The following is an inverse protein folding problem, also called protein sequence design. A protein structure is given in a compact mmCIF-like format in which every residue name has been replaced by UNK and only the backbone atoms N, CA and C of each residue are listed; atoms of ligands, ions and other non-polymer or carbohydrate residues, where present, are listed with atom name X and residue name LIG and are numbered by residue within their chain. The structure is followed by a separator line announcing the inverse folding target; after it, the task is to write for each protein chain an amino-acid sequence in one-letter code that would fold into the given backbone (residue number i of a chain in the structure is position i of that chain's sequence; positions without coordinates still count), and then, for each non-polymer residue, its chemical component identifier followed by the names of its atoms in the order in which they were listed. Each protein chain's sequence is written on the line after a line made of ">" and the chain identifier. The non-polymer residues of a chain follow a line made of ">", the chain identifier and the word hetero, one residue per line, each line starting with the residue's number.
data_IF_623098261144
#
_entry.id   IF_623098261144
#
_cell.length_a   1.000
_cell.length_b   1.000
_cell.length_c   1.000
_cell.angle_alpha   90.00
_cell.angle_beta   90.00
_cell.angle_gamma   90.00
#
_symmetry.space_group_name_H-M   'P 1'
#
loop_
_entity.id
_entity.type
_entity.pdbx_description
1 polymer ?
#
# COMPACT_ATOMS: atom_id res chain seq x y z
N UNK A 1 -40.68 20.65 -32.90
CA UNK A 1 -41.11 19.09 -32.26
C UNK A 1 -39.41 19.03 -32.14
N UNK A 2 -38.20 19.04 -31.19
CA UNK A 2 -37.02 18.79 -30.50
C UNK A 2 -36.66 17.07 -31.32
N UNK A 3 -35.95 17.00 -31.82
CA UNK A 3 -35.07 15.20 -31.82
C UNK A 3 -34.27 15.23 -30.79
N UNK A 4 -34.90 14.20 -30.08
CA UNK A 4 -34.30 13.83 -28.68
C UNK A 4 -32.32 13.54 -29.22
N UNK A 5 -31.40 13.72 -29.25
CA UNK A 5 -30.19 13.48 -29.23
C UNK A 5 -29.73 13.02 -28.43
N UNK A 6 -29.81 11.50 -28.76
CA UNK A 6 -28.90 10.11 -27.80
C UNK A 6 -27.90 10.09 -27.15
N UNK A 7 -27.93 10.57 -26.19
CA UNK A 7 -26.44 10.65 -25.08
C UNK A 7 -25.56 9.09 -25.42
N UNK A 8 -24.80 9.30 -26.77
CA UNK A 8 -24.02 8.35 -26.63
C UNK A 8 -23.26 7.92 -25.65
N UNK A 9 -22.83 6.78 -24.74
CA UNK A 9 -22.03 6.09 -23.79
C UNK A 9 -21.16 6.62 -23.83
N UNK A 10 -19.91 7.42 -22.93
CA UNK A 10 -19.03 8.17 -22.68
C UNK A 10 -18.45 6.47 -22.25
N UNK A 11 -18.02 5.76 -23.45
CA UNK A 11 -17.07 4.49 -23.58
C UNK A 11 -15.86 5.33 -23.23
N UNK A 12 -15.33 5.18 -22.16
CA UNK A 12 -13.94 5.44 -21.54
C UNK A 12 -12.28 5.17 -23.12
N UNK A 13 -11.89 5.72 -23.36
CA UNK A 13 -11.39 5.69 -23.91
C UNK A 13 -10.26 4.42 -24.05
N UNK A 14 -9.92 3.40 -24.34
CA UNK A 14 -9.24 2.40 -24.29
C UNK A 14 -7.73 2.53 -23.94
N UNK A 15 -7.58 3.66 -24.84
CA UNK A 15 -6.23 4.63 -23.55
C UNK A 15 -6.08 4.48 -22.45
N UNK A 16 -7.00 5.02 -21.82
CA UNK A 16 -7.32 5.58 -20.23
C UNK A 16 -6.48 4.15 -19.50
N UNK A 17 -7.31 2.94 -19.94
CA UNK A 17 -6.58 1.49 -19.14
C UNK A 17 -5.27 0.95 -19.40
N UNK A 18 -4.55 1.57 -20.22
CA UNK A 18 -3.43 0.88 -20.59
C UNK A 18 -2.72 1.82 -20.11
N UNK A 19 -2.79 3.08 -20.05
CA UNK A 19 -2.62 4.40 -19.05
C UNK A 19 -2.15 4.21 -17.70
N UNK A 20 -2.80 3.33 -17.32
CA UNK A 20 -3.24 2.45 -15.64
C UNK A 20 -2.22 1.34 -15.68
N UNK A 21 -2.12 0.57 -17.20
CA UNK A 21 -1.50 -0.89 -16.81
C UNK A 21 -0.46 -0.65 -16.58
N UNK A 22 0.27 0.22 -17.54
CA UNK A 22 2.00 0.23 -17.72
C UNK A 22 2.40 0.33 -16.38
N UNK A 23 2.44 1.56 -15.87
CA UNK A 23 3.12 1.96 -14.24
C UNK A 23 2.88 0.48 -13.40
N UNK A 24 1.64 -0.16 -13.31
CA UNK A 24 1.30 -1.10 -12.58
C UNK A 24 2.28 -2.37 -12.91
N UNK A 25 2.64 -3.04 -14.03
CA UNK A 25 2.96 -3.72 -14.34
C UNK A 25 4.71 -3.37 -14.72
N UNK A 26 5.31 -2.57 -15.23
CA UNK A 26 6.71 -1.58 -14.58
C UNK A 26 6.77 -1.59 -13.02
N UNK A 27 5.95 -1.71 -12.23
CA UNK A 27 6.20 -1.46 -10.70
C UNK A 27 5.99 -2.98 -10.56
N UNK A 28 5.59 -3.98 -10.68
CA UNK A 28 5.72 -5.09 -10.75
C UNK A 28 6.52 -5.93 -10.90
N UNK A 29 7.50 -5.40 -12.15
CA UNK A 29 8.66 -5.84 -12.74
C UNK A 29 9.83 -4.98 -11.84
N UNK A 30 9.58 -4.27 -11.52
CA UNK A 30 10.69 -3.48 -10.23
C UNK A 30 10.75 -4.23 -9.05
N UNK A 31 9.67 -4.67 -8.54
CA UNK A 31 9.60 -4.77 -7.27
C UNK A 31 9.94 -6.04 -7.04
N UNK A 32 9.95 -6.87 -8.54
CA UNK A 32 10.14 -8.74 -8.45
C UNK A 32 11.52 -8.79 -8.69
N UNK A 33 12.09 -7.37 -9.79
CA UNK A 33 13.87 -7.57 -9.80
C UNK A 33 14.43 -7.15 -8.25
N UNK A 34 14.34 -6.13 -7.40
CA UNK A 34 14.23 -5.48 -6.15
C UNK A 34 14.56 -6.99 -5.19
N UNK A 35 13.50 -7.88 -5.24
CA UNK A 35 13.41 -9.02 -3.95
C UNK A 35 14.36 -10.76 -4.46
N UNK A 36 14.47 -10.11 -5.74
CA UNK A 36 15.65 -11.28 -6.40
C UNK A 36 16.86 -10.84 -6.20
N UNK A 37 17.09 -8.90 -5.64
CA UNK A 37 18.72 -9.12 -5.22
C UNK A 37 19.43 -8.48 -6.74
N UNK A 38 18.61 -8.25 -7.50
CA UNK A 38 19.19 -8.06 -9.02
C UNK A 38 19.30 -6.67 -9.33
N UNK A 39 19.45 -5.37 -8.61
CA UNK A 39 19.88 -4.20 -8.65
C UNK A 39 21.09 -3.74 -8.48
N UNK A 40 22.69 -3.28 -8.85
CA UNK A 40 23.04 -2.70 -9.20
C UNK A 40 23.67 -1.80 -7.37
N UNK A 41 24.17 -2.39 -6.32
CA UNK A 41 24.43 -1.63 -5.25
C UNK A 41 23.28 -1.20 -4.42
N UNK A 42 22.37 -2.10 -4.71
CA UNK A 42 20.72 -1.68 -3.82
C UNK A 42 20.96 -1.91 -2.53
N UNK A 43 22.03 -2.58 -1.36
CA UNK A 43 22.54 -2.28 -0.12
C UNK A 43 23.20 -1.16 0.28
N UNK A 44 24.35 -0.71 -0.47
CA UNK A 44 24.56 0.81 -0.12
C UNK A 44 24.38 1.67 0.22
N UNK A 45 23.05 2.30 0.30
CA UNK A 45 22.58 3.13 0.87
C UNK A 45 21.89 2.93 2.41
N UNK A 46 21.46 1.26 2.40
CA UNK A 46 20.93 0.89 3.95
C UNK A 46 22.52 0.84 4.69
N UNK A 47 23.49 0.71 4.22
CA UNK A 47 25.15 0.69 4.75
C UNK A 47 25.63 1.67 5.03
N UNK A 48 25.29 2.86 3.94
CA UNK A 48 25.40 4.80 4.74
C UNK A 48 24.35 4.96 5.54
N UNK A 49 23.40 4.33 6.02
CA UNK A 49 22.51 4.83 7.20
C UNK A 49 22.86 4.01 7.80
N UNK A 50 23.05 2.86 8.26
CA UNK A 50 23.57 1.87 9.58
C UNK A 50 24.88 1.86 9.73
N UNK A 51 25.22 1.58 11.62
CA UNK A 51 26.34 0.90 11.49
C UNK A 51 27.52 -0.12 11.07
N UNK A 52 28.50 0.17 10.76
CA UNK A 52 29.19 -1.09 10.39
C UNK A 52 29.28 -1.99 11.01
N UNK A 53 28.68 -2.25 12.40
CA UNK A 53 28.96 -3.39 13.37
C UNK A 53 27.62 -4.07 13.34
N UNK A 54 26.76 -3.72 12.65
CA UNK A 54 25.13 -4.84 12.46
C UNK A 54 25.82 -5.65 10.75
N UNK A 55 26.58 -5.44 10.31
CA UNK A 55 26.65 -6.35 9.57
C UNK A 55 28.58 -7.03 9.23
N UNK A 56 28.33 -8.11 8.84
CA UNK A 56 29.84 -9.09 8.31
C UNK A 56 31.12 -8.11 7.93
N UNK A 57 31.94 -7.71 8.08
CA UNK A 57 32.98 -6.94 7.12
C UNK A 57 32.51 -7.70 5.79
N UNK A 58 32.99 -6.25 4.92
CA UNK A 58 32.59 -6.57 3.51
C UNK A 58 31.59 -7.28 2.77
N UNK A 59 30.49 -7.80 3.66
CA UNK A 59 29.37 -8.37 3.14
C UNK A 59 27.93 -7.28 3.30
N UNK A 60 27.30 -7.74 2.97
CA UNK A 60 25.78 -7.08 3.14
C UNK A 60 24.86 -8.06 4.33
N UNK A 61 25.84 -8.83 5.09
CA UNK A 61 25.12 -10.14 5.69
C UNK A 61 24.78 -9.56 7.14
N UNK A 62 23.44 -9.83 7.57
CA UNK A 62 23.67 -9.03 9.39
C UNK A 62 24.03 -9.89 9.89
N UNK A 63 24.70 -9.45 10.99
CA UNK A 63 25.44 -10.00 12.14
C UNK A 63 24.20 -10.42 13.07
N UNK A 64 23.42 -9.45 13.49
CA UNK A 64 22.37 -10.21 14.35
C UNK A 64 21.13 -8.93 13.97
N UNK A 65 19.80 -8.81 15.27
CA UNK A 65 18.69 -8.94 14.80
C UNK A 65 18.19 -7.19 14.11
N UNK A 66 19.41 -6.33 14.85
CA UNK A 66 19.51 -4.83 14.05
C UNK A 66 19.88 -4.90 12.83
N UNK A 67 20.65 -5.47 12.06
CA UNK A 67 20.32 -5.46 10.87
C UNK A 67 19.61 -6.22 10.20
N UNK A 68 19.08 -7.40 10.39
CA UNK A 68 17.93 -8.09 9.73
C UNK A 68 17.02 -7.19 9.80
N UNK A 69 16.41 -6.35 10.69
CA UNK A 69 15.35 -5.66 10.63
C UNK A 69 15.64 -4.59 9.99
N UNK A 70 16.97 -3.88 9.83
CA UNK A 70 17.15 -2.91 9.24
C UNK A 70 16.95 -2.78 7.85
N UNK A 71 17.19 -4.14 7.33
CA UNK A 71 17.30 -4.80 5.81
C UNK A 71 15.47 -4.72 5.53
N UNK A 72 14.62 -5.26 6.34
CA UNK A 72 12.95 -5.63 6.56
C UNK A 72 12.62 -3.51 6.16
N UNK A 73 13.18 -2.93 7.02
CA UNK A 73 12.61 -1.40 7.09
C UNK A 73 13.07 -1.12 5.83
N UNK A 74 14.11 -1.38 4.84
CA UNK A 74 14.32 -1.06 3.91
C UNK A 74 13.77 -1.42 2.92
N UNK A 75 13.49 -2.68 2.61
CA UNK A 75 12.58 -3.11 1.63
C UNK A 75 11.17 -2.71 1.56
N UNK A 76 10.95 -2.15 2.63
CA UNK A 76 9.53 -1.29 2.89
C UNK A 76 9.04 0.16 2.53
N UNK A 77 10.64 0.71 3.12
CA UNK A 77 10.85 2.20 2.20
C UNK A 77 10.68 2.27 1.06
N UNK A 78 11.68 1.06 0.28
CA UNK A 78 11.84 0.93 -1.56
C UNK A 78 10.32 0.57 -1.98
N UNK A 79 9.39 -0.38 -1.15
CA UNK A 79 8.10 -0.77 -1.82
C UNK A 79 6.92 1.03 -1.26
N UNK A 80 7.15 1.31 -0.45
CA UNK A 80 6.15 2.63 -0.53
C UNK A 80 7.03 3.64 -1.23
N UNK A 81 7.95 3.74 -1.31
CA UNK A 81 8.41 4.65 -2.75
C UNK A 81 8.13 4.57 -4.22
N UNK A 82 8.29 3.33 -4.63
CA UNK A 82 7.79 2.12 -5.34
C UNK A 82 6.27 2.20 -5.66
N UNK A 83 5.01 2.22 -5.01
CA UNK A 83 3.80 2.44 -4.94
C UNK A 83 3.71 4.01 -4.88
N UNK A 84 3.99 4.89 -4.11
CA UNK A 84 4.04 6.54 -4.56
C UNK A 84 4.37 6.77 -5.88
N UNK A 85 5.72 6.30 -6.70
CA UNK A 85 5.91 6.59 -7.54
C UNK A 85 4.50 6.01 -8.51
N UNK A 86 4.59 5.07 -9.08
CA UNK A 86 3.34 4.07 -9.63
C UNK A 86 1.59 4.66 -9.27
N UNK A 87 1.60 5.44 -8.85
CA UNK A 87 0.28 5.86 -7.86
C UNK A 87 0.23 7.58 -8.69
N UNK A 88 1.87 8.01 -8.61
CA UNK A 88 1.66 9.34 -8.73
C UNK A 88 1.92 9.59 -10.23
N UNK A 89 2.95 8.38 -10.90
CA UNK A 89 2.99 8.58 -12.59
C UNK A 89 2.23 7.96 -13.21
N UNK A 90 1.04 6.97 -12.97
CA UNK A 90 0.04 6.21 -13.39
C UNK A 90 -1.23 7.53 -13.41
N UNK A 91 -1.19 8.79 -12.87
CA UNK A 91 -2.34 9.54 -12.52
C UNK A 91 -3.60 9.26 -11.88
N UNK A 92 -3.43 7.83 -11.26
CA UNK A 92 -4.47 7.23 -10.29
C UNK A 92 -5.28 7.86 -9.75
N UNK A 93 -4.67 9.22 -8.65
CA UNK A 93 -6.04 9.73 -8.26
C UNK A 93 -6.75 10.17 -9.17
N UNK A 94 -5.86 10.92 -10.00
CA UNK A 94 -7.79 11.26 -11.51
C UNK A 94 -8.49 11.02 -12.04
N UNK A 95 -7.86 9.13 -12.08
CA UNK A 95 -8.46 8.10 -12.86
C UNK A 95 -9.28 7.77 -11.42
N UNK A 96 -9.07 7.70 -10.66
CA UNK A 96 -10.37 7.14 -9.59
C UNK A 96 -11.31 8.59 -9.14
N UNK A 97 -10.93 9.67 -8.99
CA UNK A 97 -11.40 10.60 -8.64
C UNK A 97 -12.47 10.61 -10.00
N UNK A 98 -12.66 10.26 -11.02
CA UNK A 98 -13.30 10.56 -12.25
C UNK A 98 -14.10 9.17 -12.15
N UNK A 99 -13.47 7.90 -12.07
CA UNK A 99 -14.15 6.89 -11.85
C UNK A 99 -15.21 6.80 -10.83
N UNK A 100 -14.83 7.42 -9.51
CA UNK A 100 -15.83 6.93 -8.50
C UNK A 100 -16.33 8.07 -7.83
N UNK A 101 -15.77 9.45 -8.57
CA UNK A 101 -16.29 10.96 -8.32
C UNK A 101 -17.38 11.20 -8.78
N UNK A 102 -17.81 10.83 -10.01
CA UNK A 102 -18.73 10.66 -10.70
C UNK A 102 -20.36 10.00 -10.47
N UNK A 103 -20.24 8.93 -9.48
CA UNK A 103 -21.03 7.88 -8.91
C UNK A 103 -22.00 8.65 -8.21
N UNK A 104 -23.41 8.65 -8.03
CA UNK A 104 -23.99 9.29 -6.83
C UNK A 104 -24.11 7.50 -5.88
N UNK A 105 -24.14 8.49 -4.07
CA UNK A 105 -24.38 7.75 -3.06
C UNK A 105 -25.42 6.71 -3.19
N UNK A 106 -25.39 5.21 -3.25
CA UNK A 106 -24.28 4.38 -2.38
C UNK A 106 -23.87 4.07 -3.29
N UNK A 107 -23.49 4.27 -4.07
CA UNK A 107 -22.39 3.87 -5.39
C UNK A 107 -21.18 4.10 -4.85
N UNK A 108 -20.77 5.07 -5.43
CA UNK A 108 -19.80 5.71 -4.59
C UNK A 108 -18.92 5.32 -3.13
N UNK A 109 -19.43 5.24 -1.75
CA UNK A 109 -19.48 4.16 -0.82
C UNK A 109 -18.86 2.81 -1.21
N UNK A 110 -19.50 1.73 -2.12
CA UNK A 110 -19.68 0.78 -2.43
C UNK A 110 -18.26 0.02 -3.16
N UNK A 111 -17.80 1.59 -3.83
CA UNK A 111 -16.98 1.15 -4.36
C UNK A 111 -15.51 1.25 -3.85
N UNK A 112 -15.49 2.19 -2.96
CA UNK A 112 -14.70 2.85 -2.35
C UNK A 112 -14.13 1.66 -1.25
N UNK A 113 -15.20 0.91 -0.67
CA UNK A 113 -15.45 -0.44 0.27
C UNK A 113 -14.80 -1.33 -0.74
N UNK A 114 -15.11 -1.75 -2.00
CA UNK A 114 -14.47 -2.67 -2.35
C UNK A 114 -12.51 -2.67 -3.07
N UNK A 115 -12.38 -1.33 -3.28
CA UNK A 115 -11.10 -1.34 -2.85
C UNK A 115 -10.65 -1.11 -1.78
N UNK A 116 -11.16 -0.65 -0.63
CA UNK A 116 -10.29 -1.08 0.44
C UNK A 116 -10.03 -1.83 1.09
N UNK A 117 -11.21 -3.40 0.84
CA UNK A 117 -11.13 -4.36 0.67
C UNK A 117 -9.91 -5.17 0.00
N UNK A 118 -9.77 -5.24 -1.28
CA UNK A 118 -8.83 -5.55 -1.86
C UNK A 118 -7.05 -4.57 -1.15
N UNK A 119 -7.21 -3.96 -1.00
CA UNK A 119 -5.92 -3.33 -0.39
C UNK A 119 -5.79 -3.95 1.00
N UNK A 120 -7.21 -3.99 1.80
CA UNK A 120 -6.52 -5.32 2.87
C UNK A 120 -6.03 -6.46 2.63
N UNK A 121 -6.82 -7.04 1.94
CA UNK A 121 -6.49 -8.47 1.44
C UNK A 121 -4.99 -8.60 1.12
N UNK A 122 -4.26 -7.67 0.61
CA UNK A 122 -3.04 -7.55 -0.20
C UNK A 122 -2.06 -7.20 1.25
N UNK A 123 -2.61 -6.43 2.30
CA UNK A 123 -1.62 -6.29 3.51
C UNK A 123 -1.58 -7.26 4.59
N UNK A 124 -3.14 -7.70 4.84
CA UNK A 124 -3.42 -8.79 5.85
C UNK A 124 -4.29 -10.15 4.92
N UNK A 125 -3.12 -10.92 3.75
CA UNK A 125 -3.87 -12.10 3.55
C UNK A 125 -4.47 -12.95 4.27
N UNK A 126 -3.36 -12.81 5.58
CA UNK A 126 -4.02 -13.96 6.82
C UNK A 126 -6.11 -13.77 7.35
N UNK A 127 -6.41 -12.94 7.21
CA UNK A 127 -7.52 -12.40 7.59
C UNK A 127 -8.56 -12.64 6.57
N UNK A 128 -7.78 -13.21 4.94
CA UNK A 128 -9.05 -13.43 3.99
C UNK A 128 -8.76 -15.05 3.96
N UNK A 129 -9.35 -16.13 4.45
CA UNK A 129 -9.82 -17.57 4.18
C UNK A 129 -9.41 -17.73 2.87
N UNK A 130 -9.85 -17.14 1.31
CA UNK A 130 -10.10 -17.51 0.13
C UNK A 130 -8.86 -16.92 -0.50
N UNK A 131 -7.64 -16.31 0.36
CA UNK A 131 -6.64 -15.86 -0.55
C UNK A 131 -5.10 -16.10 -0.21
N UNK A 132 -4.35 -16.87 -0.87
CA UNK A 132 -3.26 -17.46 -0.87
C UNK A 132 -2.14 -16.57 -1.66
N UNK A 133 -1.83 -15.38 -1.64
CA UNK A 133 -0.52 -14.54 -1.93
C UNK A 133 -0.07 -14.12 -0.65
N UNK A 134 1.33 -14.35 -1.06
CA UNK A 134 2.86 -13.21 0.23
C UNK A 134 1.99 -11.75 0.69
N UNK A 135 1.84 -11.45 1.98
CA UNK A 135 1.41 -10.19 2.08
C UNK A 135 2.35 -9.19 1.98
N UNK A 136 2.01 -7.57 1.50
CA UNK A 136 2.81 -6.65 0.66
C UNK A 136 3.69 -6.34 2.05
N UNK A 137 4.96 -5.77 2.18
CA UNK A 137 5.90 -5.43 2.82
C UNK A 137 5.74 -4.06 3.62
N UNK A 138 4.24 -3.97 4.77
CA UNK A 138 3.29 -2.61 4.71
C UNK A 138 3.88 -3.08 6.37
N UNK A 139 3.16 -4.31 7.12
CA UNK A 139 3.07 -4.95 8.26
C UNK A 139 4.97 -5.12 8.77
N UNK A 140 5.42 -6.54 8.21
CA UNK A 140 6.91 -6.43 8.45
C UNK A 140 7.51 -5.17 8.96
N UNK A 141 7.39 -3.71 7.80
CA UNK A 141 8.81 -2.86 8.09
C UNK A 141 8.08 -1.88 9.07
N UNK A 142 6.96 -1.83 9.61
CA UNK A 142 6.60 -1.01 10.56
C UNK A 142 7.15 -2.03 12.22
N UNK A 143 7.01 -3.08 12.09
CA UNK A 143 7.08 -4.08 13.19
C UNK A 143 8.66 -3.67 13.20
N UNK A 144 9.52 -3.93 12.55
CA UNK A 144 11.00 -4.15 12.65
C UNK A 144 11.48 -2.94 12.76
N UNK A 145 10.61 -1.32 11.83
CA UNK A 145 11.34 -0.13 12.72
C UNK A 145 10.92 -0.01 14.05
N UNK A 146 9.86 -0.42 14.85
CA UNK A 146 9.47 -0.83 15.89
C UNK A 146 10.53 -1.53 16.59
N UNK A 147 10.87 -2.13 16.68
CA UNK A 147 11.99 -3.21 17.36
C UNK A 147 13.20 -2.33 16.99
N UNK A 148 13.86 -1.47 16.24
CA UNK A 148 15.06 -0.76 15.96
C UNK A 148 14.78 0.17 16.84
N UNK A 149 14.01 1.32 16.77
CA UNK A 149 13.80 2.46 17.74
C UNK A 149 13.12 1.45 19.19
N UNK A 150 12.84 0.74 19.56
CA UNK A 150 12.70 0.41 21.04
C UNK A 150 13.93 -0.53 21.61
N UNK A 151 14.59 -0.86 20.64
CA UNK A 151 15.69 -1.46 20.85
C UNK A 151 15.34 -3.44 21.25
N UNK A 152 14.24 -4.03 20.72
CA UNK A 152 14.10 -5.34 21.28
C UNK A 152 12.66 -5.28 20.85
N UNK A 153 12.13 -6.60 20.75
CA UNK A 153 10.63 -7.24 20.53
C UNK A 153 9.86 -7.40 22.09
N UNK A 154 10.56 -6.75 23.14
CA UNK A 154 9.70 -6.53 24.08
C UNK A 154 8.38 -5.99 24.42
N UNK A 155 7.91 -4.88 23.46
CA UNK A 155 7.02 -4.10 22.67
C UNK A 155 5.54 -5.06 23.02
N UNK A 156 6.12 -6.38 21.65
CA UNK A 156 5.24 -7.30 21.44
C UNK A 156 5.09 -8.20 21.92
N UNK A 157 5.61 -8.43 23.24
CA UNK A 157 4.96 -9.18 24.79
C UNK A 157 3.57 -8.91 25.12
N UNK A 158 3.23 -7.72 24.36
CA UNK A 158 1.46 -7.07 24.87
C UNK A 158 0.97 -6.96 23.26
N UNK A 159 -0.19 -8.44 23.49
CA UNK A 159 -0.93 -8.19 23.10
C UNK A 159 -1.95 -7.01 22.27
N UNK A 160 -1.95 -5.67 23.52
CA UNK A 160 -2.54 -4.90 23.24
C UNK A 160 -1.92 -4.09 22.43
N UNK A 161 -1.19 -3.98 22.53
CA UNK A 161 -0.18 -3.21 22.19
C UNK A 161 0.50 -3.96 20.41
N UNK A 162 0.39 -4.90 19.79
CA UNK A 162 0.45 -5.73 18.72
C UNK A 162 -0.92 -5.40 18.31
N UNK A 163 -2.22 -5.33 18.85
CA UNK A 163 -3.14 -5.31 18.37
C UNK A 163 -4.03 -3.73 17.99
N UNK A 164 -3.12 -2.76 18.66
CA UNK A 164 -3.31 -1.82 18.75
C UNK A 164 -2.82 -1.10 16.93
N UNK A 165 -1.35 -1.66 17.04
CA UNK A 165 -0.59 -1.21 16.06
C UNK A 165 -1.24 -2.17 14.79
N UNK A 166 -1.67 -3.38 14.73
CA UNK A 166 -2.52 -3.86 13.60
C UNK A 166 -3.56 -2.74 13.23
N UNK A 167 -4.34 -2.59 13.91
CA UNK A 167 -5.70 -1.47 13.97
C UNK A 167 -4.77 -0.30 13.17
N UNK A 168 -4.09 0.41 14.04
CA UNK A 168 -3.54 1.96 13.35
C UNK A 168 -3.27 1.54 11.97
N UNK A 169 -2.28 0.29 11.38
CA UNK A 169 -2.05 -0.08 10.05
C UNK A 169 -3.14 -0.04 8.96
N UNK A 170 -4.29 -0.88 9.84
CA UNK A 170 -5.48 -1.11 8.42
C UNK A 170 -5.78 0.20 8.93
N UNK A 171 -6.54 1.02 9.53
CA UNK A 171 -6.95 2.37 9.37
C UNK A 171 -6.36 3.03 8.30
N UNK A 172 -4.96 3.05 8.54
CA UNK A 172 -4.52 3.82 7.55
C UNK A 172 -4.56 3.86 6.09
N UNK A 173 -4.47 2.32 5.80
CA UNK A 173 -4.59 1.53 4.57
C UNK A 173 -6.06 1.81 4.19
N UNK A 174 -7.21 1.93 5.18
CA UNK A 174 -8.48 1.89 4.71
C UNK A 174 -8.74 3.86 4.39
N UNK A 175 -7.93 4.35 4.99
CA UNK A 175 -8.73 6.51 5.47
C UNK A 175 -8.82 6.44 3.89
N UNK A 176 -7.71 6.36 2.89
CA UNK A 176 -7.63 7.39 2.12
C UNK A 176 -9.21 7.12 1.11
N UNK A 177 -9.13 5.39 0.69
CA UNK A 177 -10.66 5.11 0.73
C UNK A 177 -12.44 5.34 1.23
N UNK A 178 -11.65 5.58 2.41
CA UNK A 178 -12.82 6.49 3.35
C UNK A 178 -13.13 7.83 2.90
N UNK A 179 -12.28 8.88 2.53
CA UNK A 179 -12.02 9.74 2.34
C UNK A 179 -12.69 10.09 0.68
N UNK A 180 -12.28 9.32 -0.45
CA UNK A 180 -12.81 9.56 -1.75
C UNK A 180 -13.86 8.87 -1.77
N UNK A 181 -14.57 7.75 -0.95
CA UNK A 181 -15.99 7.16 -0.69
C UNK A 181 -16.95 8.36 0.10
N UNK A 182 -16.48 9.01 0.75
CA UNK A 182 -17.20 10.38 0.89
C UNK A 182 -18.48 9.22 2.51
N UNK A 183 -17.46 8.65 3.31
CA UNK A 183 -18.08 7.81 4.07
C UNK A 183 -18.32 8.44 5.55
N UNK A 184 -17.97 9.46 5.71
CA UNK A 184 -18.32 10.34 7.07
C UNK A 184 -19.66 11.31 6.72
N UNK A 185 -19.55 12.36 5.29
CA UNK A 185 -20.79 11.98 4.83
C UNK A 185 -22.17 11.65 5.33
N UNK A 186 -21.72 10.26 4.14
CA UNK A 186 -22.85 9.64 4.20
C UNK A 186 -23.18 9.24 5.69
N UNK A 187 -22.54 8.76 6.26
CA UNK A 187 -22.47 8.21 7.68
C UNK A 187 -23.53 9.11 8.67
N UNK A 188 -22.90 10.81 8.68
CA UNK A 188 -23.74 11.80 9.07
C UNK A 188 -25.64 11.86 8.36
N UNK A 189 -25.35 11.77 7.32
CA UNK A 189 -26.47 11.65 6.45
C UNK A 189 -27.75 10.47 7.11
N UNK A 190 -27.18 9.17 7.75
CA UNK A 190 -27.84 8.22 7.74
C UNK A 190 -28.01 8.42 9.75
N UNK A 191 -27.22 8.99 10.40
CA UNK A 191 -27.44 9.90 11.79
C UNK A 191 -28.54 10.72 11.51
N UNK A 192 -28.83 11.51 10.92
CA UNK A 192 -29.35 12.43 10.92
C UNK A 192 -30.90 11.45 10.47
N UNK A 193 -31.26 10.68 9.72
CA UNK A 193 -32.61 9.79 9.54
C UNK A 193 -32.87 9.41 10.72
#
# INVERSE_FOLDING_TARGET
>A
RPSKAARTPDRLPPITVVGLLIPLVVGLLVWSLWRQGAFPYQWAPLKLFTPDDWWWGGTVSPKGTQGREAMVVYDGVFFAVLVYAVGRLGSWPDVVRHLVGRRPQPARALFAAAGALIALSLVFPGAFPVVGWDPLPVVDPVFSLVVLVSGGYGLFASQLFTNTLYALIALLVVWPFARLGGWWTYAGELAAR
#
